data_IF_208632692662
#
_entry.id   IF_208632692662
#
_cell.length_a   1.000
_cell.length_b   1.000
_cell.length_c   1.000
_cell.angle_alpha   90.00
_cell.angle_beta   90.00
_cell.angle_gamma   90.00
#
_symmetry.space_group_name_H-M   'P 1'
#
loop_
_entity.id
_entity.type
_entity.pdbx_description
1 polymer ?
#
# COMPACT_ATOMS: atom_id res chain seq x y z
N UNK A 1 -11.85 -6.03 1.25
CA UNK A 1 -10.76 -6.86 1.66
C UNK A 1 -11.00 -8.24 2.34
N UNK A 2 -10.26 -9.23 1.48
CA UNK A 2 -10.36 -10.46 2.25
C UNK A 2 -8.72 -11.33 2.09
N UNK A 3 -7.90 -11.28 3.65
CA UNK A 3 -7.34 -11.72 3.84
C UNK A 3 -6.99 -12.15 5.19
N UNK A 4 -6.08 -13.04 5.24
CA UNK A 4 -5.79 -14.07 6.74
C UNK A 4 -4.81 -12.63 7.77
N UNK A 5 -4.17 -11.95 6.87
CA UNK A 5 -3.05 -11.32 7.38
C UNK A 5 -3.50 -9.88 7.83
N UNK A 6 -3.83 -9.67 9.80
CA UNK A 6 -4.45 -8.28 10.29
C UNK A 6 -3.91 -7.11 9.30
N UNK A 7 -2.44 -6.99 9.69
CA UNK A 7 -1.53 -5.69 9.07
C UNK A 7 -1.97 -5.45 6.93
N UNK A 8 -2.29 -6.62 6.48
CA UNK A 8 -2.53 -6.79 4.95
C UNK A 8 -3.62 -5.76 4.90
N UNK A 9 -4.75 -6.08 5.69
CA UNK A 9 -5.92 -5.81 5.62
C UNK A 9 -6.69 -4.34 6.20
N UNK A 10 -5.23 -3.82 7.55
CA UNK A 10 -5.24 -2.34 7.75
C UNK A 10 -4.44 -1.64 7.08
N UNK A 11 -3.44 -2.27 5.92
CA UNK A 11 -2.72 -1.48 5.41
C UNK A 11 -3.23 -0.53 3.98
N UNK A 12 -4.90 -1.68 3.35
CA UNK A 12 -5.27 -1.44 2.49
C UNK A 12 -6.52 -0.47 3.12
N UNK A 13 -7.12 -0.92 4.21
CA UNK A 13 -7.71 0.22 4.44
C UNK A 13 -7.11 1.63 5.03
N UNK A 14 -6.04 1.45 5.40
CA UNK A 14 -5.42 3.14 5.78
C UNK A 14 -5.16 3.52 4.18
N UNK A 15 -4.69 3.30 3.26
CA UNK A 15 -4.75 3.36 1.62
C UNK A 15 -6.26 3.98 0.51
N UNK A 16 -7.13 3.13 1.08
CA UNK A 16 -8.57 3.57 0.32
C UNK A 16 -9.56 4.27 1.02
N UNK A 17 -9.95 4.26 2.45
CA UNK A 17 -10.67 4.66 3.42
C UNK A 17 -10.41 6.79 2.95
N UNK A 18 -9.19 7.04 3.20
CA UNK A 18 -9.20 8.24 3.43
C UNK A 18 -9.62 9.34 1.65
N UNK A 19 -9.94 8.02 1.03
CA UNK A 19 -9.32 8.92 -0.41
C UNK A 19 -11.34 8.27 -1.42
N UNK A 20 -12.51 8.45 0.09
CA UNK A 20 -13.80 7.70 -0.54
C UNK A 20 -14.63 6.21 -0.31
N UNK A 21 -13.25 5.32 -0.39
CA UNK A 21 -14.15 3.82 0.06
C UNK A 21 -14.37 3.84 0.68
N UNK A 22 -15.39 2.71 0.91
CA UNK A 22 -16.02 2.35 1.94
C UNK A 22 -15.67 1.14 2.15
N UNK A 23 -14.79 0.22 2.93
CA UNK A 23 -14.66 -0.79 3.29
C UNK A 23 -14.81 -1.53 4.32
N UNK A 24 -15.05 -3.30 4.24
CA UNK A 24 -15.30 -4.30 4.68
C UNK A 24 -14.23 -5.19 4.62
N UNK A 25 -13.31 -5.68 6.11
CA UNK A 25 -12.70 -6.42 5.99
C UNK A 25 -13.41 -7.86 5.98
N UNK A 26 -12.82 -8.77 5.85
CA UNK A 26 -12.67 -10.45 6.27
C UNK A 26 -11.60 -11.02 6.58
N UNK A 27 -11.37 -12.08 7.19
CA UNK A 27 -10.21 -12.75 7.79
C UNK A 27 -9.90 -13.81 7.25
N UNK A 28 -11.25 -14.06 6.51
CA UNK A 28 -11.31 -15.43 5.83
C UNK A 28 -12.08 -15.66 4.56
N UNK A 29 -12.09 -16.85 3.59
CA UNK A 29 -12.81 -17.15 2.60
C UNK A 29 -14.69 -17.07 3.27
N UNK A 30 -14.15 -17.92 4.49
CA UNK A 30 -15.41 -18.01 5.24
C UNK A 30 -16.47 -17.03 5.80
N UNK A 31 -15.81 -16.37 6.03
CA UNK A 31 -16.17 -14.37 6.67
C UNK A 31 -16.56 -13.47 5.53
N UNK A 32 -15.67 -13.82 4.05
CA UNK A 32 -16.55 -13.19 3.12
C UNK A 32 -17.92 -13.55 2.79
N UNK A 33 -17.73 -15.28 2.67
CA UNK A 33 -19.21 -15.52 1.94
C UNK A 33 -20.07 -15.32 3.17
N UNK A 34 -20.08 -15.12 4.46
CA UNK A 34 -20.94 -14.90 5.07
C UNK A 34 -21.83 -13.21 5.25
N UNK A 35 -20.32 -12.12 4.64
CA UNK A 35 -20.75 -11.07 4.57
C UNK A 35 -21.70 -10.95 3.51
N UNK A 36 -21.15 -11.38 2.36
CA UNK A 36 -22.07 -11.58 1.36
C UNK A 36 -23.64 -11.50 1.55
N UNK A 37 -23.82 -13.36 2.23
CA UNK A 37 -25.03 -13.99 2.67
C UNK A 37 -25.59 -13.16 3.61
N UNK A 38 -25.37 -12.13 4.59
CA UNK A 38 -25.84 -11.43 5.37
C UNK A 38 -26.38 -9.95 4.59
N UNK A 39 -26.13 -10.16 3.04
CA UNK A 39 -27.06 -8.89 2.39
C UNK A 39 -25.82 -7.72 2.24
N UNK A 40 -24.25 -7.54 2.34
CA UNK A 40 -23.52 -6.98 1.69
C UNK A 40 -23.08 -7.09 0.57
N UNK A 41 -23.25 -6.04 -0.46
CA UNK A 41 -23.24 -5.94 -2.29
C UNK A 41 -21.76 -4.92 -2.12
N UNK A 42 -20.64 -5.52 -2.32
CA UNK A 42 -19.06 -4.61 -2.67
C UNK A 42 -19.31 -5.04 -4.08
N UNK A 43 -18.84 -3.11 -4.80
CA UNK A 43 -18.40 -3.13 -6.25
C UNK A 43 -17.18 -4.20 -6.43
N UNK A 44 -16.30 -4.47 -5.30
CA UNK A 44 -14.98 -4.76 -5.31
C UNK A 44 -14.72 -5.74 -4.54
N UNK A 45 -14.45 -6.72 -5.19
CA UNK A 45 -13.82 -7.67 -3.86
C UNK A 45 -12.10 -7.89 -3.86
N UNK A 46 -10.95 -7.72 -2.97
CA UNK A 46 -9.89 -8.00 -3.43
C UNK A 46 -9.20 -9.03 -2.29
N UNK A 47 -8.69 -10.29 -3.33
CA UNK A 47 -8.30 -11.22 -2.21
C UNK A 47 -7.21 -11.64 -2.70
N UNK A 48 -6.76 -12.41 -1.19
CA UNK A 48 -5.89 -12.97 -1.32
C UNK A 48 -6.54 -14.94 -1.49
N UNK A 49 -5.11 -15.18 -2.00
CA UNK A 49 -4.95 -16.52 -2.42
C UNK A 49 -4.52 -17.69 -1.58
N UNK A 50 -3.48 -17.07 -0.83
CA UNK A 50 -3.12 -18.28 0.42
C UNK A 50 -3.74 -18.09 1.90
N UNK A 51 -4.93 -18.40 2.54
CA UNK A 51 -5.67 -18.33 3.33
C UNK A 51 -6.05 -19.67 3.99
N UNK A 52 -6.17 -19.76 5.46
CA UNK A 52 -6.33 -20.95 5.83
C UNK A 52 -7.72 -21.43 5.58
N UNK A 53 -7.89 -23.15 5.81
CA UNK A 53 -9.30 -23.60 5.77
C UNK A 53 -10.02 -23.14 3.71
N UNK A 54 -11.12 -22.60 3.42
CA UNK A 54 -10.67 -22.34 2.06
C UNK A 54 -10.09 -21.19 1.36
N UNK A 55 -9.44 -21.69 0.44
CA UNK A 55 -8.65 -20.28 -0.06
C UNK A 55 -9.19 -19.75 -1.02
N UNK A 56 -8.65 -18.58 -1.56
CA UNK A 56 -9.05 -17.84 -2.59
C UNK A 56 -9.91 -18.36 -3.67
N UNK A 57 -9.16 -19.01 -4.43
CA UNK A 57 -10.08 -19.64 -5.81
C UNK A 57 -11.00 -20.37 -5.19
N UNK A 58 -11.45 -21.13 -4.27
CA UNK A 58 -12.43 -21.60 -3.91
C UNK A 58 -13.26 -20.88 -2.62
N UNK A 59 -13.15 -19.43 -2.63
CA UNK A 59 -14.17 -18.42 -2.02
C UNK A 59 -14.80 -17.95 -3.10
N UNK A 60 -13.87 -17.58 -4.72
CA UNK A 60 -14.46 -17.09 -5.73
C UNK A 60 -15.11 -17.74 -6.72
N UNK A 61 -14.86 -18.98 -6.40
CA UNK A 61 -15.74 -20.23 -6.95
C UNK A 61 -17.20 -20.33 -6.26
N UNK A 62 -17.32 -20.27 -5.17
CA UNK A 62 -18.60 -20.00 -4.47
C UNK A 62 -19.88 -19.21 -4.42
N UNK A 63 -18.79 -17.89 -4.54
CA UNK A 63 -18.79 -16.62 -4.98
C UNK A 63 -20.00 -16.82 -6.53
N UNK A 64 -19.12 -17.03 -6.91
CA UNK A 64 -19.81 -17.20 -8.54
C UNK A 64 -21.22 -18.18 -8.94
N UNK A 65 -20.85 -19.16 -7.58
CA UNK A 65 -22.26 -19.93 -7.74
C UNK A 65 -23.24 -19.49 -7.12
N UNK A 66 -23.23 -18.32 -6.05
CA UNK A 66 -23.90 -18.32 -5.28
C UNK A 66 -24.79 -16.81 -6.02
N UNK A 67 -24.15 -16.02 -7.16
CA UNK A 67 -24.91 -15.84 -8.39
C UNK A 67 -24.47 -13.99 -8.57
N UNK A 68 -23.11 -14.02 -7.53
CA UNK A 68 -22.10 -13.08 -7.09
C UNK A 68 -21.35 -12.92 -8.41
N UNK A 69 -21.83 -12.78 -9.83
CA UNK A 69 -20.79 -12.55 -11.53
C UNK A 69 -20.41 -10.61 -11.47
N UNK A 70 -20.95 -10.08 -11.00
CA UNK A 70 -21.19 -8.56 -11.55
C UNK A 70 -20.20 -7.85 -10.29
N UNK A 71 -19.58 -8.72 -9.44
CA UNK A 71 -18.45 -8.35 -8.50
C UNK A 71 -17.06 -8.24 -9.16
N UNK A 72 -16.65 -7.21 -8.73
CA UNK A 72 -15.21 -6.98 -9.56
C UNK A 72 -14.06 -7.44 -8.79
N UNK A 73 -13.67 -8.66 -9.20
CA UNK A 73 -12.56 -9.07 -8.58
C UNK A 73 -11.06 -8.93 -8.61
N UNK A 74 -9.82 -9.01 -7.51
CA UNK A 74 -9.00 -8.74 -7.88
C UNK A 74 -8.32 -9.78 -6.83
N UNK A 75 -6.79 -10.56 -7.35
CA UNK A 75 -6.50 -11.55 -6.72
C UNK A 75 -5.04 -10.22 -6.23
N UNK A 76 -4.70 -10.61 -4.50
CA UNK A 76 -3.39 -9.96 -4.21
C UNK A 76 -2.80 -11.05 -3.86
N UNK A 77 -1.94 -11.34 -4.63
CA UNK A 77 -0.77 -12.44 -3.88
C UNK A 77 0.72 -12.72 -3.72
N UNK A 78 1.09 -12.99 -3.25
CA UNK A 78 2.67 -13.07 -2.45
C UNK A 78 3.41 -13.17 -3.87
N UNK A 79 2.71 -14.40 -4.66
CA UNK A 79 3.13 -15.41 -5.37
C UNK A 79 3.22 -14.62 -7.13
N UNK A 80 4.03 -14.07 -7.60
CA UNK A 80 3.62 -13.46 -9.08
C UNK A 80 3.50 -14.85 -9.78
N UNK A 81 3.91 -16.32 -9.67
CA UNK A 81 3.85 -17.12 -10.75
C UNK A 81 1.79 -17.63 -10.80
N UNK A 82 1.21 -17.15 -9.69
CA UNK A 82 -0.17 -17.44 -9.83
C UNK A 82 -0.85 -16.63 -10.85
N UNK A 83 -0.59 -15.41 -11.31
CA UNK A 83 -0.75 -14.73 -12.26
C UNK A 83 -1.03 -15.79 -14.12
N UNK A 84 -0.40 -16.47 -14.07
CA UNK A 84 0.50 -16.82 -15.37
C UNK A 84 -1.30 -18.25 -15.07
N UNK A 85 -1.39 -18.70 -14.29
CA UNK A 85 -2.43 -19.73 -14.08
C UNK A 85 -3.54 -19.86 -14.61
N UNK A 86 -4.02 -20.61 -15.68
CA UNK A 86 -5.37 -20.66 -15.84
C UNK A 86 -6.05 -21.29 -14.75
N UNK A 87 -7.83 -20.22 -14.89
CA UNK A 87 -8.42 -20.50 -13.61
C UNK A 87 -10.16 -20.73 -14.49
N UNK A 88 -10.37 -21.36 -13.88
CA UNK A 88 -12.17 -21.65 -13.96
C UNK A 88 -12.84 -20.70 -13.57
N UNK A 89 -12.18 -19.58 -12.94
CA UNK A 89 -13.38 -18.32 -12.03
C UNK A 89 -13.67 -17.36 -13.31
N UNK A 90 -12.89 -17.33 -13.86
CA UNK A 90 -12.56 -16.26 -15.41
C UNK A 90 -11.70 -15.06 -14.64
N UNK A 91 -10.67 -15.41 -13.79
CA UNK A 91 -9.96 -14.14 -13.60
C UNK A 91 -8.85 -13.25 -14.61
N UNK A 92 -9.09 -12.73 -14.78
CA UNK A 92 -7.79 -12.35 -15.79
C UNK A 92 -6.56 -11.77 -15.49
N UNK A 93 -5.32 -12.03 -16.29
CA UNK A 93 -4.17 -11.73 -15.69
C UNK A 93 -3.87 -10.32 -15.15
N UNK A 94 -4.88 -9.31 -15.79
CA UNK A 94 -4.90 -8.20 -15.25
C UNK A 94 -5.02 -7.74 -14.16
N UNK A 95 -6.51 -8.30 -13.84
CA UNK A 95 -6.94 -8.32 -12.00
C UNK A 95 -6.30 -9.26 -11.15
N UNK A 96 -4.83 -9.14 -11.42
CA UNK A 96 -3.54 -9.83 -10.50
C UNK A 96 -2.61 -8.66 -9.92
N UNK A 97 -2.70 -8.43 -8.22
CA UNK A 97 -1.98 -7.61 -7.63
C UNK A 97 -0.58 -8.34 -7.00
N UNK A 98 0.47 -8.21 -7.33
CA UNK A 98 1.70 -8.59 -6.77
C UNK A 98 1.35 -8.08 -5.52
N UNK A 99 1.67 -9.01 -4.17
CA UNK A 99 2.50 -8.18 -2.84
C UNK A 99 3.84 -7.99 -2.42
N UNK A 100 4.26 -6.80 -2.20
CA UNK A 100 3.75 -5.62 -1.58
C UNK A 100 2.83 -4.84 -2.84
N UNK A 101 1.56 -4.88 -2.16
CA UNK A 101 0.93 -3.64 -3.24
C UNK A 101 1.25 -2.39 -3.13
N UNK A 102 1.13 -1.96 -4.26
CA UNK A 102 1.96 -0.58 -4.58
C UNK A 102 0.44 0.09 -5.02
N UNK A 103 0.70 1.22 -4.46
CA UNK A 103 -0.81 2.31 -4.15
C UNK A 103 -1.06 2.50 -5.70
N UNK A 104 -0.49 3.07 -6.47
CA UNK A 104 -0.77 3.30 -7.85
C UNK A 104 -1.46 2.54 -8.55
N UNK A 105 -0.89 1.01 -8.47
CA UNK A 105 -1.06 -0.27 -9.18
C UNK A 105 -2.37 -0.61 -8.71
N UNK A 106 -2.69 -0.46 -7.54
CA UNK A 106 -3.79 -0.71 -6.91
C UNK A 106 -5.00 0.22 -7.27
N UNK A 107 -4.55 1.91 -7.51
CA UNK A 107 -5.84 2.77 -7.93
C UNK A 107 -5.70 2.73 -9.73
N UNK A 108 -4.70 2.44 -10.35
CA UNK A 108 -4.72 2.30 -11.35
C UNK A 108 -5.61 1.25 -11.86
N UNK A 109 -6.00 0.19 -11.38
CA UNK A 109 -6.78 -1.03 -11.52
C UNK A 109 -8.30 -1.03 -10.89
N UNK A 110 -8.69 0.08 -9.89
CA UNK A 110 -9.72 0.09 -9.75
C UNK A 110 -10.43 1.91 -10.96
N UNK A 111 -9.36 2.10 -10.78
CA UNK A 111 -9.57 3.47 -12.13
C UNK A 111 -10.74 2.47 -13.36
N UNK A 112 -9.89 1.63 -13.63
CA UNK A 112 -10.47 1.01 -14.30
C UNK A 112 -10.97 0.09 -14.35
N UNK A 113 -11.51 -0.60 -13.20
CA UNK A 113 -12.77 -1.46 -13.24
C UNK A 113 -13.88 -0.76 -12.70
N UNK A 114 -13.71 0.41 -11.86
CA UNK A 114 -14.98 1.07 -11.70
C UNK A 114 -15.23 2.12 -12.49
N UNK A 115 -14.39 2.74 -13.50
CA UNK A 115 -14.76 3.62 -14.56
C UNK A 115 -14.40 5.09 -13.78
N UNK A 116 -13.51 4.83 -12.61
CA UNK A 116 -13.81 6.04 -11.81
C UNK A 116 -12.83 7.39 -12.22
N UNK A 117 -13.16 8.65 -12.10
CA UNK A 117 -12.72 10.06 -11.89
C UNK A 117 -12.08 10.21 -11.08
N UNK A 118 -11.19 10.77 -10.69
CA UNK A 118 -10.32 11.37 -9.91
C UNK A 118 -10.84 12.96 -9.80
N UNK A 119 -11.26 13.18 -8.37
CA UNK A 119 -11.43 14.69 -8.17
C UNK A 119 -10.23 15.42 -7.73
N UNK A 120 -9.76 16.12 -7.46
CA UNK A 120 -9.39 16.84 -6.72
C UNK A 120 -10.28 18.13 -5.23
N UNK A 121 -11.36 17.61 -5.47
CA UNK A 121 -12.16 18.24 -4.85
C UNK A 121 -12.05 18.15 -3.24
N UNK A 122 -11.57 17.12 -2.81
CA UNK A 122 -11.01 16.77 -0.99
C UNK A 122 -10.04 17.53 -0.76
N UNK A 123 -9.19 18.54 -1.59
CA UNK A 123 -8.59 19.61 -1.04
C UNK A 123 -9.03 20.90 -0.57
N UNK A 124 -10.66 20.75 -0.91
CA UNK A 124 -10.67 21.96 -0.56
C UNK A 124 -10.77 22.85 0.78
N UNK A 125 -11.11 21.39 1.72
CA UNK A 125 -11.41 21.55 3.35
C UNK A 125 -10.06 21.06 4.47
N UNK A 126 -9.18 20.84 3.87
CA UNK A 126 -8.28 21.04 4.65
C UNK A 126 -7.68 22.40 4.68
N UNK A 127 -7.73 22.69 6.14
CA UNK A 127 -6.82 23.94 5.90
C UNK A 127 -5.80 24.06 5.37
N UNK A 128 -5.21 24.75 4.38
CA UNK A 128 -4.01 25.09 3.40
C UNK A 128 -2.90 25.18 4.43
N UNK A 129 -2.49 23.63 4.90
CA UNK A 129 -1.08 23.64 5.89
C UNK A 129 -0.10 24.70 4.32
N UNK A 130 0.00 25.90 4.82
CA UNK A 130 0.65 27.01 4.15
C UNK A 130 2.04 25.88 3.63
N UNK A 131 2.68 25.95 2.79
CA UNK A 131 3.97 25.58 2.39
C UNK A 131 5.26 25.48 3.58
N UNK A 132 5.01 24.69 4.42
CA UNK A 132 5.50 24.49 5.48
C UNK A 132 7.49 24.24 4.45
N UNK A 133 7.78 25.93 5.09
CA UNK A 133 9.25 26.11 4.77
C UNK A 133 10.27 24.78 4.99
N UNK A 134 10.76 24.09 3.91
CA UNK A 134 11.40 22.92 4.11
C UNK A 134 12.12 22.64 5.29
N UNK A 135 11.65 21.72 5.88
CA UNK A 135 12.13 21.60 7.27
C UNK A 135 13.38 20.88 7.24
N UNK A 136 14.52 21.37 7.49
CA UNK A 136 15.84 21.17 7.49
C UNK A 136 16.05 20.35 8.78
N UNK A 137 15.89 18.81 8.80
CA UNK A 137 15.95 18.50 10.08
C UNK A 137 17.43 18.86 11.10
N UNK A 138 16.82 18.10 11.75
CA UNK A 138 18.32 19.07 12.97
C UNK A 138 19.61 18.24 12.81
N UNK A 139 19.60 16.63 12.77
CA UNK A 139 20.33 15.68 12.00
C UNK A 139 19.97 14.98 11.01
N UNK A 140 20.33 14.44 10.07
CA UNK A 140 20.21 13.64 8.84
C UNK A 140 20.61 12.09 9.13
N UNK A 141 19.83 11.19 8.99
CA UNK A 141 20.35 9.74 9.23
C UNK A 141 21.93 9.46 8.02
N UNK A 142 22.45 8.13 8.77
CA UNK A 142 23.40 7.94 8.03
C UNK A 142 23.44 7.84 6.32
N UNK A 143 24.39 7.78 5.25
CA UNK A 143 23.87 7.76 4.05
C UNK A 143 23.14 6.55 3.52
N UNK A 144 23.90 5.26 4.23
CA UNK A 144 23.25 3.78 4.12
C UNK A 144 22.13 3.67 4.81
N UNK A 145 21.35 4.62 5.95
CA UNK A 145 19.75 4.78 6.27
C UNK A 145 19.01 5.51 4.80
N UNK A 146 19.70 6.14 4.60
CA UNK A 146 18.87 7.51 3.45
C UNK A 146 18.72 6.12 2.10
N UNK A 147 19.50 5.58 1.80
CA UNK A 147 19.54 4.43 0.89
C UNK A 147 18.43 3.83 0.56
N UNK A 148 18.62 3.01 1.72
CA UNK A 148 17.81 1.84 1.88
C UNK A 148 16.24 2.49 2.48
N UNK A 149 15.96 3.82 2.69
CA UNK A 149 14.73 4.20 2.54
C UNK A 149 14.01 5.13 1.17
N UNK A 150 15.50 5.43 0.63
CA UNK A 150 14.74 5.85 -0.85
C UNK A 150 14.42 4.39 -1.53
N UNK A 151 15.07 3.65 -1.60
CA UNK A 151 14.82 2.23 -2.19
C UNK A 151 13.51 1.66 -2.14
N UNK A 152 13.09 2.08 -0.77
CA UNK A 152 11.65 1.65 -0.63
C UNK A 152 10.73 2.41 -0.77
N UNK A 153 11.26 3.83 -0.75
CA UNK A 153 9.96 5.10 -1.03
C UNK A 153 9.99 4.87 -2.59
N UNK A 154 11.13 4.79 -3.28
CA UNK A 154 10.87 4.41 -4.75
C UNK A 154 10.19 3.26 -5.54
N UNK A 155 10.04 2.08 -4.26
CA UNK A 155 8.32 1.54 -4.65
C UNK A 155 7.45 1.56 -4.10
N UNK A 156 7.21 2.47 -3.19
CA UNK A 156 6.02 2.70 -2.83
C UNK A 156 5.72 2.11 -1.98
N UNK A 157 6.14 1.10 -1.10
CA UNK A 157 6.46 0.07 -0.48
C UNK A 157 5.89 1.03 1.32
N UNK A 158 4.66 1.45 0.83
CA UNK A 158 4.64 1.52 2.67
C UNK A 158 5.15 1.28 3.85
N UNK A 159 5.01 0.01 4.25
CA UNK A 159 5.36 -1.09 5.53
C UNK A 159 6.63 -1.34 5.44
N UNK A 160 7.43 -1.08 4.26
CA UNK A 160 8.75 -0.82 4.21
C UNK A 160 9.46 0.16 4.39
N UNK A 161 8.78 1.42 3.99
CA UNK A 161 8.62 3.15 4.99
C UNK A 161 8.77 2.95 6.22
N UNK A 162 7.95 2.48 6.75
CA UNK A 162 7.62 2.75 8.09
C UNK A 162 8.48 1.73 9.10
N UNK A 163 8.82 0.71 8.68
CA UNK A 163 9.78 -0.36 9.46
C UNK A 163 11.17 0.25 9.16
N UNK A 164 11.52 1.37 8.19
CA UNK A 164 13.07 1.57 8.00
C UNK A 164 12.98 3.52 8.67
N UNK A 165 11.79 3.41 8.98
CA UNK A 165 11.50 5.15 10.21
C UNK A 165 11.91 4.08 11.37
N UNK A 166 10.93 3.37 11.76
CA UNK A 166 10.98 2.64 13.02
C UNK A 166 12.72 1.95 13.79
N UNK A 167 13.86 1.58 12.35
CA UNK A 167 14.67 1.02 12.69
C UNK A 167 15.70 2.51 12.82
N UNK A 168 15.70 3.64 12.11
CA UNK A 168 16.20 5.10 12.20
C UNK A 168 16.00 5.70 13.32
N UNK A 169 14.55 5.20 13.57
CA UNK A 169 13.93 6.33 15.20
C UNK A 169 14.83 5.58 16.41
N UNK A 170 15.35 4.14 16.40
CA UNK A 170 15.79 3.33 17.43
C UNK A 170 16.68 3.12 17.18
N UNK A 171 18.05 3.68 16.10
CA UNK A 171 19.26 3.34 16.44
C UNK A 171 20.13 4.88 16.33
N UNK A 172 19.12 5.82 15.60
CA UNK A 172 20.14 7.26 15.79
C UNK A 172 18.74 7.95 16.12
N UNK A 173 18.13 8.35 16.85
CA UNK A 173 17.33 8.90 18.28
C UNK A 173 17.21 11.07 17.78
N UNK A 174 18.56 11.14 17.32
CA UNK A 174 19.04 12.85 16.80
C UNK A 174 17.90 12.78 15.93
N UNK A 175 17.86 11.89 14.73
CA UNK A 175 16.96 12.01 13.67
C UNK A 175 15.40 12.29 13.67
N UNK A 176 15.09 12.30 15.00
CA UNK A 176 13.25 12.48 15.38
C UNK A 176 13.16 13.15 14.86
N UNK A 177 13.09 14.52 14.55
CA UNK A 177 12.43 15.53 13.79
C UNK A 177 12.60 14.66 11.90
N UNK A 178 13.43 13.95 11.29
CA UNK A 178 13.60 13.53 10.12
C UNK A 178 12.14 12.60 10.02
N UNK A 179 12.52 11.89 10.77
CA UNK A 179 11.79 10.81 11.16
C UNK A 179 9.81 11.04 10.73
N UNK A 180 9.82 11.72 11.94
CA UNK A 180 8.42 12.38 12.26
C UNK A 180 7.89 13.34 11.15
N UNK A 181 8.81 13.78 9.82
CA UNK A 181 8.27 14.31 8.68
C UNK A 181 8.21 13.49 7.89
N UNK A 182 8.93 12.41 7.62
CA UNK A 182 8.63 11.44 6.87
C UNK A 182 7.50 10.36 6.77
N UNK A 183 7.40 10.64 8.60
CA UNK A 183 5.84 9.82 9.13
C UNK A 183 5.10 10.35 8.44
N UNK A 184 4.82 11.23 8.70
CA UNK A 184 3.60 12.20 8.33
C UNK A 184 3.64 12.36 6.88
N UNK A 185 4.55 12.19 6.14
CA UNK A 185 4.35 11.79 4.09
C UNK A 185 4.18 10.48 3.94
N UNK A 186 4.61 9.66 5.06
CA UNK A 186 4.11 8.10 4.74
C UNK A 186 2.51 8.40 5.10
N UNK A 187 2.10 8.59 5.67
CA UNK A 187 0.83 8.52 6.50
C UNK A 187 -0.24 8.79 5.66
N UNK A 188 0.58 9.80 4.45
CA UNK A 188 -0.34 10.70 3.41
C UNK A 188 -0.39 10.28 2.13
N UNK A 189 0.66 9.28 2.34
CA UNK A 189 0.80 8.18 0.77
C UNK A 189 1.84 9.28 -0.13
N UNK A 190 2.02 10.09 0.34
CA UNK A 190 3.01 11.44 0.08
C UNK A 190 4.20 10.91 -0.86
N UNK A 191 4.72 9.65 -1.44
CA UNK A 191 6.10 9.20 -2.19
C UNK A 191 7.10 10.05 -2.67
N UNK A 192 6.34 11.05 -3.88
CA UNK A 192 7.14 11.64 -4.21
C UNK A 192 7.22 12.51 -3.77
N UNK A 193 6.88 13.63 -2.83
CA UNK A 193 7.53 14.64 -1.73
C UNK A 193 8.40 14.05 -0.96
N UNK A 194 8.37 12.99 -0.71
CA UNK A 194 9.23 11.91 0.22
C UNK A 194 10.68 11.46 -0.57
N UNK A 195 10.50 11.49 -1.46
CA UNK A 195 11.61 11.44 -2.60
C UNK A 195 12.52 12.69 -2.97
N UNK A 196 11.35 13.49 -2.96
CA UNK A 196 12.30 14.86 -3.45
C UNK A 196 12.76 15.08 -1.79
N UNK A 197 12.36 14.93 -0.55
CA UNK A 197 13.04 15.45 0.67
C UNK A 197 14.05 14.09 0.59
N UNK A 198 13.79 12.97 0.38
CA UNK A 198 15.38 12.39 0.69
C UNK A 198 16.60 13.01 -0.48
N UNK A 199 16.02 13.33 -1.97
CA UNK A 199 17.46 14.06 -2.48
C UNK A 199 17.98 14.83 -2.03
N UNK A 200 17.55 15.95 -1.34
CA UNK A 200 18.23 17.15 -0.16
C UNK A 200 19.37 16.48 0.85
N UNK A 201 19.14 15.12 0.85
CA UNK A 201 19.94 14.33 2.03
C UNK A 201 21.59 14.90 1.54
N UNK A 202 22.78 15.04 2.62
CA UNK A 202 24.02 15.79 2.10
C UNK A 202 24.35 14.07 1.60
N UNK A 203 25.05 14.13 0.71
CA UNK A 203 26.10 13.51 -0.06
C UNK A 203 27.22 13.24 1.66
N UNK A 204 27.67 12.07 1.09
CA UNK A 204 28.75 11.38 2.26
C UNK A 204 29.92 12.30 1.50
N UNK A 205 30.71 13.21 2.44
CA UNK A 205 32.03 13.62 1.79
C UNK A 205 33.15 12.28 1.24
N UNK A 206 33.29 12.87 0.32
CA UNK A 206 34.10 11.42 -0.77
C UNK A 206 35.13 11.57 0.21
N UNK A 207 35.44 10.32 1.03
CA UNK A 207 36.87 9.92 1.53
C UNK A 207 37.91 10.26 0.43
N UNK A 208 38.75 11.09 0.81
CA UNK A 208 39.97 11.18 0.39
C UNK A 208 40.63 10.45 0.75
N UNK A 209 40.91 9.48 -0.33
CA UNK A 209 42.91 8.35 0.16
C UNK A 209 43.31 9.35 1.02
N UNK A 210 44.16 9.16 1.78
CA UNK A 210 45.09 9.72 2.89
C UNK A 210 46.41 9.04 1.99
N UNK A 211 47.03 9.72 1.37
CA UNK A 211 47.85 9.57 0.78
C UNK A 211 49.57 9.42 2.21
N UNK A 212 49.46 8.05 2.21
CA UNK A 212 50.78 7.97 2.84
C UNK A 212 52.29 7.80 2.28
#
# INVERSE_FOLDING_TARGET
MVDNEEPDRELLQQLLAPIGFELRTAASGHDCLDLLAAGYRPDVILMDLAMPGIDGWETIRRLRAAGHRDIHMAIVSANAFDKGLENDVSIAPEDFIVKPVRHSELLDWLERRLSLVWTDEAMTEMPSMTSHPPVVPQSWPTPARVQALTQVVSLGYFRGVLNQLDDIEALQPECASFVQHLRALARQFQFEAMSQYLVRAPSAPAHEPEAC
#
